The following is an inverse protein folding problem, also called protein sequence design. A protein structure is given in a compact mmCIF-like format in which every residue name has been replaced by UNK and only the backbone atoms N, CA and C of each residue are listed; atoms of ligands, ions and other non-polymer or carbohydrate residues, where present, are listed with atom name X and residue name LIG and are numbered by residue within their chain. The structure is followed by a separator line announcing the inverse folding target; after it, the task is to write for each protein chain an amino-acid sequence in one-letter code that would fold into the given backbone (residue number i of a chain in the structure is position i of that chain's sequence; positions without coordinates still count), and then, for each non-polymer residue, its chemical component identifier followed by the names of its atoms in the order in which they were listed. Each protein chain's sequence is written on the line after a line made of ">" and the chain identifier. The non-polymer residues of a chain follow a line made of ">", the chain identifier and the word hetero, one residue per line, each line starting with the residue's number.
data_IF_175012730092
#
_entry.id   IF_175012730092
#
_cell.length_a   1.000
_cell.length_b   1.000
_cell.length_c   1.000
_cell.angle_alpha   90.00
_cell.angle_beta   90.00
_cell.angle_gamma   90.00
#
_symmetry.space_group_name_H-M   'P 1'
#
loop_
_entity.id
_entity.type
_entity.pdbx_description
1 polymer ?
#
# COMPACT_ATOMS: atom_id res chain seq x y z
N UNK A 1 7.29 14.63 -2.74
CA UNK A 1 8.00 13.77 -1.89
C UNK A 1 7.89 12.48 -1.79
N UNK A 2 9.28 12.03 -1.49
CA UNK A 2 9.94 10.57 -2.06
C UNK A 2 9.59 10.40 -0.83
N UNK A 3 9.11 8.51 -0.70
CA UNK A 3 9.35 7.93 0.26
C UNK A 3 9.55 6.41 -0.10
N UNK A 4 9.82 5.40 0.86
CA UNK A 4 10.02 3.78 0.86
C UNK A 4 8.69 2.78 0.54
N UNK A 5 8.43 1.97 -0.29
CA UNK A 5 6.90 1.48 0.36
C UNK A 5 7.22 0.49 1.04
N UNK A 6 6.25 -0.08 1.77
CA UNK A 6 6.22 -1.56 2.44
C UNK A 6 4.77 -2.13 2.34
N UNK A 7 5.08 -3.15 1.90
CA UNK A 7 3.68 -3.93 1.96
C UNK A 7 3.06 -4.94 3.37
N UNK A 8 3.98 -4.15 4.38
CA UNK A 8 4.09 -4.94 5.80
C UNK A 8 4.50 -3.97 6.97
N UNK A 9 3.56 -4.22 7.89
CA UNK A 9 4.38 -3.06 9.32
C UNK A 9 5.87 -3.22 9.67
N UNK A 10 6.27 -4.56 9.30
CA UNK A 10 7.68 -5.05 9.46
C UNK A 10 8.01 -6.39 8.68
N UNK A 11 9.64 -6.37 8.43
CA UNK A 11 9.57 -7.69 7.50
C UNK A 11 9.16 -8.87 7.68
N UNK A 12 8.80 -9.60 9.02
CA UNK A 12 8.09 -10.70 9.66
C UNK A 12 6.95 -10.93 9.64
N UNK A 13 6.22 -9.51 9.17
CA UNK A 13 5.15 -9.80 9.62
C UNK A 13 4.44 -9.57 7.54
N UNK A 14 2.98 -10.46 7.54
CA UNK A 14 2.04 -10.45 6.59
C UNK A 14 1.72 -9.14 5.81
N UNK A 15 1.85 -9.45 4.48
CA UNK A 15 1.38 -7.96 3.79
C UNK A 15 -0.19 -8.18 4.39
N UNK A 16 -0.05 -6.39 4.38
CA UNK A 16 -1.79 -6.00 4.57
C UNK A 16 -2.49 -6.17 3.95
N UNK A 17 -1.82 -6.14 2.68
CA UNK A 17 -3.05 -6.84 1.39
C UNK A 17 -2.03 -7.79 0.28
N UNK A 18 -3.43 -8.25 0.02
CA UNK A 18 -2.55 -8.59 -1.55
C UNK A 18 -3.55 -9.65 -2.46
N UNK A 19 -3.32 -9.76 -3.38
CA UNK A 19 -3.76 -10.06 -4.81
C UNK A 19 -5.41 -10.54 -4.90
N UNK A 20 -6.42 -10.35 -4.95
CA UNK A 20 -7.46 -10.73 -4.44
C UNK A 20 -8.06 -10.27 -3.19
N UNK A 21 -7.49 -9.82 -2.51
CA UNK A 21 -8.08 -9.15 -1.21
C UNK A 21 -9.40 -7.97 -1.40
N UNK A 22 -10.01 -8.18 -0.78
CA UNK A 22 -11.40 -6.63 -0.27
C UNK A 22 -10.61 -6.25 0.64
N UNK A 23 -10.49 -4.49 0.03
CA UNK A 23 -10.40 -3.53 0.91
C UNK A 23 -12.22 -2.22 1.11
N UNK A 24 -11.79 -2.01 2.27
CA UNK A 24 -12.76 -0.57 2.87
C UNK A 24 -11.78 0.83 2.35
N UNK A 25 -12.71 1.48 2.34
CA UNK A 25 -11.78 3.16 2.13
C UNK A 25 -10.83 3.33 3.50
N UNK A 26 -11.26 2.63 5.01
CA UNK A 26 -10.95 2.82 5.60
C UNK A 26 -9.10 1.72 5.83
N UNK A 27 -9.47 0.86 5.09
CA UNK A 27 -8.21 -0.19 5.29
C UNK A 27 -6.82 0.09 4.96
N UNK A 28 -6.02 -0.03 5.52
CA UNK A 28 -4.91 0.45 5.63
C UNK A 28 -4.39 -0.79 4.09
N UNK A 29 -3.26 -0.68 3.64
CA UNK A 29 -2.91 -1.13 2.33
C UNK A 29 -1.12 -1.20 2.62
N UNK A 30 -0.57 -0.11 2.84
CA UNK A 30 0.36 -0.31 2.98
C UNK A 30 1.31 0.97 4.08
N UNK A 31 2.18 0.51 4.24
CA UNK A 31 3.17 2.26 4.65
C UNK A 31 4.05 2.51 3.91
N UNK A 32 4.40 4.08 3.84
CA UNK A 32 5.71 4.60 3.31
C UNK A 32 6.24 5.04 4.11
N UNK A 33 7.26 5.13 3.89
CA UNK A 33 8.54 5.50 5.10
C UNK A 33 9.28 6.98 4.50
N UNK A 34 8.75 8.19 5.05
CA UNK A 34 9.77 9.41 4.72
C UNK A 34 10.41 10.15 5.57
N UNK A 35 11.66 10.38 5.54
CA UNK A 35 12.21 11.22 6.40
C UNK A 35 12.16 10.47 7.59
N UNK A 36 12.11 8.60 8.08
CA UNK A 36 12.00 8.01 9.01
C UNK A 36 10.57 7.91 9.68
N UNK A 37 10.06 8.89 9.48
CA UNK A 37 8.61 8.41 9.70
C UNK A 37 7.32 7.69 8.65
N UNK A 38 6.74 6.85 9.49
CA UNK A 38 5.91 5.70 8.37
C UNK A 38 4.94 6.30 8.70
N UNK A 39 3.56 6.13 7.65
CA UNK A 39 2.91 6.61 7.34
C UNK A 39 2.14 5.51 6.73
N UNK A 40 0.78 5.45 7.53
CA UNK A 40 -0.48 4.24 6.63
C UNK A 40 -0.87 4.41 5.57
N UNK A 41 -1.01 4.32 4.63
CA UNK A 41 -1.60 4.47 3.70
C UNK A 41 -2.98 3.49 3.54
N UNK A 42 -4.10 4.37 3.66
CA UNK A 42 -5.68 4.22 3.54
C UNK A 42 -6.11 3.70 2.40
N UNK A 43 -6.76 2.79 1.67
CA UNK A 43 -7.62 2.57 0.24
C UNK A 43 -7.88 3.67 -0.24
N UNK A 44 -8.84 4.12 1.00
CA UNK A 44 -9.82 5.16 0.49
C UNK A 44 -11.19 5.31 -0.81
N UNK A 45 -11.03 3.64 -0.65
CA UNK A 45 -11.79 2.97 -1.75
C UNK A 45 -12.01 2.01 -1.73
N UNK A 46 -13.52 1.60 -1.79
CA UNK A 46 -13.74 -0.05 -1.43
C UNK A 46 -13.28 -0.42 -2.56
N UNK A 47 -13.39 -2.71 -2.35
CA UNK A 47 -13.10 -3.26 -3.99
C UNK A 47 -11.89 -4.29 -3.61
N UNK A 48 -11.34 -4.83 -4.86
CA UNK A 48 -10.94 -5.82 -4.29
C UNK A 48 -9.22 -5.53 -5.01
N UNK A 49 -8.00 -5.79 -4.66
CA UNK A 49 -6.92 -5.53 -5.16
C UNK A 49 -6.05 -6.93 -6.13
N UNK A 50 -6.15 -6.22 -7.41
CA UNK A 50 -6.65 -6.54 -8.54
C UNK A 50 -4.77 -7.48 -9.07
N UNK A 51 -4.15 -5.53 -8.55
CA UNK A 51 -2.71 -5.62 -8.45
C UNK A 51 -2.16 -5.22 -7.86
N UNK A 52 -0.32 -5.64 -7.53
CA UNK A 52 0.15 -4.33 -7.09
C UNK A 52 1.36 -3.94 -7.75
N UNK A 53 1.81 -2.64 -7.84
CA UNK A 53 2.40 -2.07 -8.66
C UNK A 53 3.62 -1.52 -8.77
N UNK A 54 3.93 -1.99 -7.33
CA UNK A 54 5.59 -1.69 -6.78
C UNK A 54 6.28 -2.87 -5.12
N UNK A 55 6.88 -3.11 -5.60
CA UNK A 55 7.87 -3.78 -4.08
C UNK A 55 7.90 -3.21 -3.22
N UNK A 56 7.91 -3.97 -1.52
CA UNK A 56 8.40 -3.70 -0.44
C UNK A 56 10.22 -3.36 -0.91
N UNK A 57 10.26 -2.37 -0.12
CA UNK A 57 11.50 -1.44 -0.36
C UNK A 57 11.84 -0.34 -1.46
N UNK A 58 10.62 -0.49 -2.14
CA UNK A 58 10.90 0.33 -3.67
C UNK A 58 10.79 1.77 -3.14
N UNK A 59 11.66 2.64 -3.81
CA UNK A 59 11.36 4.21 -3.82
C UNK A 59 10.15 4.37 -5.05
N UNK A 60 9.58 5.59 -3.68
CA UNK A 60 8.05 5.63 -4.58
C UNK A 60 7.59 7.26 -3.98
N UNK A 61 7.32 8.00 -5.35
CA UNK A 61 6.81 9.63 -5.23
C UNK A 61 5.60 9.56 -5.12
N UNK A 62 5.24 10.77 -5.10
CA UNK A 62 4.27 11.50 -4.89
C UNK A 62 2.89 11.37 -6.04
N UNK A 63 2.24 10.88 -6.06
CA UNK A 63 1.05 11.03 -7.14
C UNK A 63 1.47 9.26 -8.31
N UNK A 64 2.34 8.83 -7.67
CA UNK A 64 2.98 6.95 -8.29
C UNK A 64 1.86 6.12 -7.91
N UNK A 65 1.14 5.55 -8.94
CA UNK A 65 0.38 4.18 -8.69
C UNK A 65 0.99 3.24 -7.79
N UNK A 66 0.10 2.98 -6.79
CA UNK A 66 0.82 1.80 -5.83
C UNK A 66 0.05 0.24 -6.23
N UNK A 67 -0.90 0.95 -6.21
CA UNK A 67 -1.85 -0.71 -6.19
C UNK A 67 -3.13 -0.15 -7.22
N UNK A 68 -3.49 -1.44 -8.15
CA UNK A 68 -4.63 -1.02 -8.89
C UNK A 68 -5.98 -1.67 -8.38
N UNK A 69 -6.76 -1.39 -8.07
CA UNK A 69 -8.36 -1.73 -7.12
C UNK A 69 -9.24 -2.05 -8.16
N UNK A 70 -9.52 -3.11 -8.46
CA UNK A 70 -11.20 -3.01 -8.99
C UNK A 70 -12.33 -3.00 -7.89
N UNK A 71 -12.80 -1.59 -8.08
CA UNK A 71 -13.97 -1.20 -7.22
C UNK A 71 -15.22 -2.03 -7.49
N UNK A 72 -16.53 -2.03 -6.28
CA UNK A 72 -17.23 -3.20 -6.08
C UNK A 72 -18.42 -2.42 -6.54
#
# INVERSE_FOLDING_TARGET
>A
MVGTFYSAANPDSDPFVAVGKSVSADSVVCLVEAMKVFNEIKAECSGTIERVLVNSGDSVEFGQKLFLVKPA
#
